data_IF_657822479221
#
_entry.id   IF_657822479221
#
_cell.length_a   1.000
_cell.length_b   1.000
_cell.length_c   1.000
_cell.angle_alpha   90.00
_cell.angle_beta   90.00
_cell.angle_gamma   90.00
#
_symmetry.space_group_name_H-M   'P 1'
#
loop_
_entity.id
_entity.type
_entity.pdbx_description
1 polymer ?
#
# COMPACT_ATOMS: atom_id res chain seq x y z
N UNK A 1 36.52 -17.58 28.16
CA UNK A 1 36.36 -15.96 27.30
C UNK A 1 36.26 -16.59 25.85
N UNK A 2 35.19 -16.66 25.31
CA UNK A 2 34.86 -16.76 23.75
C UNK A 2 34.73 -15.50 23.30
N UNK A 3 35.77 -15.33 22.48
CA UNK A 3 35.85 -14.64 21.51
C UNK A 3 35.25 -14.78 20.12
N UNK A 4 33.37 -14.07 20.09
CA UNK A 4 32.70 -13.85 18.75
C UNK A 4 33.04 -12.76 18.23
N UNK A 5 34.04 -14.11 17.08
CA UNK A 5 34.75 -12.80 15.56
C UNK A 5 33.72 -12.95 14.89
N UNK A 6 32.63 -12.02 15.00
CA UNK A 6 31.54 -11.33 14.21
C UNK A 6 31.97 -11.03 12.72
N UNK A 7 32.18 -11.74 11.82
CA UNK A 7 33.17 -11.93 10.57
C UNK A 7 31.91 -11.01 9.23
N UNK A 8 31.99 -9.85 9.71
CA UNK A 8 31.41 -9.06 9.18
C UNK A 8 32.58 -7.88 8.83
N UNK A 9 33.14 -7.78 7.18
CA UNK A 9 34.52 -6.84 7.26
C UNK A 9 33.72 -5.56 7.27
N UNK A 10 32.24 -4.89 7.44
CA UNK A 10 32.34 -3.54 7.39
C UNK A 10 32.35 -2.94 8.75
N UNK A 11 31.35 -4.20 9.74
CA UNK A 11 31.54 -3.75 11.57
C UNK A 11 33.03 -3.25 11.72
N UNK A 12 34.07 -4.04 11.41
CA UNK A 12 35.32 -4.03 12.08
C UNK A 12 35.76 -2.64 12.07
N UNK A 13 35.98 -1.63 10.83
CA UNK A 13 36.07 -0.42 11.30
C UNK A 13 35.34 0.36 12.36
N UNK A 14 34.09 0.21 12.83
CA UNK A 14 33.54 0.94 13.61
C UNK A 14 33.67 0.48 15.04
N UNK A 15 34.21 -0.73 15.43
CA UNK A 15 34.43 -1.11 16.75
C UNK A 15 35.70 -0.95 16.82
N UNK A 16 36.55 -0.87 15.65
CA UNK A 16 38.07 -0.53 15.97
C UNK A 16 38.34 0.75 16.60
N UNK A 17 37.06 2.15 15.69
CA UNK A 17 37.17 3.44 15.99
C UNK A 17 36.50 3.45 16.98
N UNK A 18 35.86 2.88 17.92
CA UNK A 18 35.25 3.35 19.05
C UNK A 18 35.86 2.88 20.43
N UNK A 19 36.97 1.46 20.32
CA UNK A 19 37.96 1.50 21.36
C UNK A 19 38.86 2.19 20.91
N UNK A 20 39.54 2.48 20.34
CA UNK A 20 40.39 3.77 19.95
C UNK A 20 40.37 5.11 20.60
N UNK A 21 39.02 5.51 20.67
CA UNK A 21 38.65 6.53 21.36
C UNK A 21 38.29 6.79 22.91
N UNK A 22 38.20 5.02 22.60
CA UNK A 22 37.81 4.95 24.68
C UNK A 22 36.38 4.66 24.93
N UNK A 23 35.58 4.56 23.98
CA UNK A 23 33.89 4.24 23.44
C UNK A 23 32.94 3.00 23.18
N UNK A 24 34.66 1.81 24.00
CA UNK A 24 34.16 0.89 23.52
C UNK A 24 32.90 -0.05 23.84
N UNK A 25 32.15 1.02 25.27
CA UNK A 25 30.83 0.86 25.37
C UNK A 25 29.58 0.95 25.06
N UNK A 26 29.79 1.36 23.27
CA UNK A 26 28.88 2.05 22.88
C UNK A 26 28.76 0.49 21.46
N UNK A 27 30.02 0.15 21.10
CA UNK A 27 29.71 -1.31 20.61
C UNK A 27 28.44 -2.21 20.93
N UNK A 28 27.98 -2.39 19.26
CA UNK A 28 26.46 -3.03 19.33
C UNK A 28 26.94 -4.39 19.96
N UNK A 29 26.29 -5.12 20.25
CA UNK A 29 26.22 -6.41 20.37
C UNK A 29 25.59 -7.20 18.88
N UNK A 30 26.05 -8.29 19.42
CA UNK A 30 26.17 -9.05 18.38
C UNK A 30 24.25 -9.27 17.46
N UNK A 31 23.44 -9.25 18.89
CA UNK A 31 21.67 -8.79 18.91
C UNK A 31 21.32 -7.87 18.17
N UNK A 32 22.11 -7.07 18.93
CA UNK A 32 22.05 -5.59 17.82
C UNK A 32 22.11 -5.20 16.38
N UNK A 33 23.38 -6.02 16.38
CA UNK A 33 24.00 -6.01 15.26
C UNK A 33 23.06 -6.71 13.96
N UNK A 34 22.23 -7.87 14.54
CA UNK A 34 21.29 -8.91 13.54
C UNK A 34 19.87 -8.35 13.14
N UNK A 35 19.74 -7.10 14.68
CA UNK A 35 18.46 -6.69 14.21
C UNK A 35 18.55 -5.49 12.80
N UNK A 36 19.93 -4.83 13.35
CA UNK A 36 20.13 -3.66 12.34
C UNK A 36 20.12 -4.61 10.86
N UNK A 37 20.74 -5.68 10.35
CA UNK A 37 20.89 -6.70 9.56
C UNK A 37 19.61 -7.03 8.70
N UNK A 38 18.58 -7.40 9.48
CA UNK A 38 17.56 -7.46 9.13
C UNK A 38 16.50 -6.54 9.32
N UNK A 39 16.74 -5.07 9.83
CA UNK A 39 16.35 -4.30 8.89
C UNK A 39 16.71 -3.78 7.64
N UNK A 40 18.23 -3.94 7.14
CA UNK A 40 18.41 -3.39 6.16
C UNK A 40 17.66 -4.64 5.39
N UNK A 41 17.74 -6.02 5.45
CA UNK A 41 17.21 -6.02 4.63
C UNK A 41 15.47 -6.22 4.30
N UNK A 42 14.70 -6.24 5.43
CA UNK A 42 13.62 -5.81 5.18
C UNK A 42 13.25 -4.38 4.14
N UNK A 43 14.41 -3.10 4.42
CA UNK A 43 14.26 -2.23 3.69
C UNK A 43 14.21 -2.14 2.53
N UNK A 44 15.24 -3.32 1.67
CA UNK A 44 16.16 -3.30 0.52
C UNK A 44 14.60 -4.17 -0.27
N UNK A 45 13.99 -5.37 0.75
CA UNK A 45 12.94 -5.68 0.11
C UNK A 45 11.78 -4.68 -0.19
N UNK A 46 11.06 -4.43 1.45
CA UNK A 46 10.25 -3.20 0.69
C UNK A 46 10.66 -2.17 -0.28
N UNK A 47 11.81 -1.37 -0.06
CA UNK A 47 12.16 -0.85 -1.21
C UNK A 47 11.70 -1.13 -3.25
N UNK A 48 12.27 -2.91 -3.40
CA UNK A 48 12.02 -3.69 -4.06
C UNK A 48 10.20 -3.16 -4.80
N UNK A 49 9.73 -3.88 -3.67
CA UNK A 49 8.01 -3.36 -4.02
C UNK A 49 7.64 -2.19 -4.20
N UNK A 50 8.33 -1.37 -3.73
CA UNK A 50 7.31 0.32 -3.92
C UNK A 50 7.75 0.70 -5.21
N UNK A 51 9.13 0.60 -5.49
CA UNK A 51 10.32 0.76 -6.96
C UNK A 51 9.28 -0.01 -8.20
N UNK A 52 8.84 -1.09 -8.12
CA UNK A 52 7.71 -1.98 -8.66
C UNK A 52 6.47 -1.22 -9.09
N UNK A 53 5.46 -0.23 -8.19
CA UNK A 53 4.73 0.08 -8.04
C UNK A 53 4.91 1.70 -8.65
N UNK A 54 6.01 1.94 -8.27
CA UNK A 54 6.67 3.26 -8.90
C UNK A 54 6.89 3.66 -10.28
N UNK A 55 7.18 2.08 -10.68
CA UNK A 55 7.68 2.26 -12.50
C UNK A 55 6.57 2.06 -13.34
N UNK A 56 5.05 2.51 -12.99
CA UNK A 56 4.16 1.86 -13.30
C UNK A 56 3.60 3.79 -13.80
N UNK A 57 3.70 4.15 -14.68
CA UNK A 57 3.40 5.70 -15.61
C UNK A 57 2.04 5.73 -15.15
N UNK A 58 0.99 4.82 -15.14
CA UNK A 58 -0.59 5.46 -14.41
C UNK A 58 -0.84 4.86 -13.37
N UNK A 59 -0.84 5.31 -12.30
CA UNK A 59 -1.71 4.77 -11.12
C UNK A 59 -2.79 4.24 -11.12
N UNK A 60 -3.26 2.69 -11.44
CA UNK A 60 -4.63 2.64 -11.51
C UNK A 60 -4.99 1.30 -10.05
N UNK A 61 -5.93 2.16 -9.94
CA UNK A 61 -6.72 1.17 -9.10
C UNK A 61 -6.33 -0.07 -8.56
N UNK A 62 -6.59 -1.15 -9.70
CA UNK A 62 -6.21 -2.26 -9.44
C UNK A 62 -4.96 -3.04 -8.86
N UNK A 63 -3.91 -2.17 -9.16
CA UNK A 63 -2.53 -2.58 -8.40
C UNK A 63 -2.39 -2.13 -6.83
N UNK A 64 -3.54 -1.25 -6.50
CA UNK A 64 -3.77 -0.83 -4.65
C UNK A 64 -3.62 -2.17 -3.90
N UNK A 65 -4.03 -3.66 -4.85
CA UNK A 65 -4.78 -4.95 -3.72
C UNK A 65 -3.87 -5.49 -4.39
N UNK A 66 -3.05 -5.35 -5.54
CA UNK A 66 -1.16 -6.18 -5.45
C UNK A 66 -0.10 -5.47 -4.48
N UNK A 67 0.16 -4.57 -4.77
CA UNK A 67 0.64 -3.73 -3.65
C UNK A 67 0.47 -4.14 -2.17
N UNK A 68 -0.70 -4.05 -2.02
CA UNK A 68 -1.26 -4.38 -0.56
C UNK A 68 -0.68 -6.13 -0.50
N UNK A 69 -1.25 -6.84 -1.46
CA UNK A 69 -0.80 -8.45 -1.36
C UNK A 69 0.75 -8.37 -0.93
N UNK A 70 1.79 -7.97 -1.20
CA UNK A 70 3.18 -7.60 -1.77
C UNK A 70 3.91 -7.51 -0.41
N UNK A 71 3.20 -6.02 -0.11
CA UNK A 71 3.38 -5.85 1.20
C UNK A 71 3.29 -6.88 2.53
N UNK A 72 1.93 -7.44 2.57
CA UNK A 72 1.00 -8.12 3.52
C UNK A 72 2.09 -9.43 3.44
N UNK A 73 2.52 -9.82 2.82
CA UNK A 73 3.43 -11.35 2.31
C UNK A 73 5.09 -10.80 3.15
N UNK A 74 5.72 -9.92 2.45
CA UNK A 74 6.65 -9.27 3.28
C UNK A 74 6.82 -9.04 4.73
N UNK A 75 5.67 -8.38 5.52
CA UNK A 75 5.23 -8.38 6.62
C UNK A 75 4.95 -9.39 7.21
N UNK A 76 4.18 -10.66 6.85
CA UNK A 76 3.77 -12.28 7.69
C UNK A 76 4.64 -12.89 7.46
N UNK A 77 6.31 -12.71 6.38
CA UNK A 77 7.35 -13.74 6.38
C UNK A 77 8.03 -13.84 7.34
N UNK A 78 8.17 -15.04 7.97
CA UNK A 78 9.14 -15.19 9.22
C UNK A 78 10.18 -15.04 9.03
N UNK A 79 10.74 -13.84 9.91
CA UNK A 79 12.26 -13.87 10.08
C UNK A 79 12.10 -14.76 11.37
N UNK A 80 12.73 -16.34 11.15
CA UNK A 80 12.55 -17.02 12.76
C UNK A 80 13.68 -16.82 13.78
N UNK A 81 14.61 -15.48 13.24
CA UNK A 81 15.52 -15.25 14.00
C UNK A 81 15.24 -13.81 14.28
N UNK A 82 14.56 -13.39 14.01
CA UNK A 82 13.94 -11.36 14.05
C UNK A 82 14.00 -10.97 15.73
N UNK A 83 14.95 -10.33 16.26
CA UNK A 83 14.86 -9.17 17.26
C UNK A 83 13.27 -8.80 17.40
N UNK A 84 12.64 -9.19 18.94
CA UNK A 84 11.05 -8.33 18.99
C UNK A 84 10.91 -7.24 18.37
N UNK A 85 11.29 -6.69 18.21
CA UNK A 85 11.69 -4.83 17.90
C UNK A 85 11.26 -5.70 16.48
N UNK A 86 11.87 -5.96 15.55
CA UNK A 86 11.26 -6.14 13.97
C UNK A 86 9.96 -6.58 13.89
N UNK A 87 9.45 -7.90 14.53
CA UNK A 87 7.76 -8.05 14.65
C UNK A 87 7.04 -6.78 15.54
N UNK A 88 7.45 -6.40 16.48
CA UNK A 88 6.50 -5.12 16.38
C UNK A 88 6.81 -3.67 15.63
N UNK A 89 8.03 -3.53 14.78
CA UNK A 89 7.74 -2.86 13.45
C UNK A 89 7.02 -3.27 12.44
N UNK A 90 6.92 -4.40 12.11
CA UNK A 90 6.33 -5.17 10.93
C UNK A 90 4.92 -5.37 11.22
N UNK A 91 4.20 -5.24 12.53
CA UNK A 91 2.90 -5.33 12.92
C UNK A 91 2.51 -3.82 13.05
N UNK A 92 3.03 -2.80 13.18
CA UNK A 92 2.76 -1.60 12.83
C UNK A 92 2.84 -1.07 11.59
N UNK A 93 3.81 -1.60 10.95
CA UNK A 93 3.50 -1.10 9.68
C UNK A 93 2.06 -1.72 8.87
N UNK A 94 1.33 -2.83 9.39
CA UNK A 94 0.83 -3.99 9.12
C UNK A 94 -0.52 -3.48 9.44
N UNK A 95 -0.57 -2.70 10.72
CA UNK A 95 -1.55 -1.92 11.31
C UNK A 95 -2.06 -0.26 10.74
N UNK A 96 -0.57 0.18 10.18
CA UNK A 96 -0.40 1.34 9.45
C UNK A 96 -0.90 1.10 8.01
N UNK A 97 -0.76 0.15 7.51
CA UNK A 97 -1.67 -0.20 5.80
C UNK A 97 -2.76 -0.41 5.60
N UNK A 98 -3.19 -1.21 6.87
CA UNK A 98 -4.89 -1.55 7.06
C UNK A 98 -5.44 -0.06 7.26
N UNK A 99 -4.89 1.04 7.78
CA UNK A 99 -5.52 2.18 8.09
C UNK A 99 -5.93 3.04 6.67
N UNK A 100 -4.50 2.78 6.29
CA UNK A 100 -3.99 4.31 5.10
C UNK A 100 -4.48 3.88 3.76
N UNK A 101 -4.98 2.30 3.72
CA UNK A 101 -5.38 1.38 2.53
C UNK A 101 -6.33 0.49 2.73
N UNK A 102 -7.36 0.82 2.76
CA UNK A 102 -8.55 -0.43 3.81
C UNK A 102 -9.05 -1.03 1.93
N UNK A 103 -8.79 -2.68 2.29
CA UNK A 103 -9.24 -3.27 1.40
C UNK A 103 -11.37 -2.92 1.25
N UNK A 104 -11.10 -2.20 -0.02
CA UNK A 104 -12.68 -1.79 0.22
C UNK A 104 -13.26 -2.52 -1.06
N UNK A 105 -14.44 -2.85 -1.49
CA UNK A 105 -15.64 -3.03 -2.24
C UNK A 105 -14.64 -2.81 -3.47
N UNK A 106 -14.70 -1.53 -3.35
CA UNK A 106 -14.29 -0.77 -4.56
C UNK A 106 -12.66 -1.13 -5.15
N UNK A 107 -12.04 -1.40 -3.97
CA UNK A 107 -10.28 -1.73 -4.74
C UNK A 107 -10.40 -3.58 -5.45
N UNK A 108 -10.65 -4.58 -4.67
CA UNK A 108 -11.32 -5.30 -5.50
C UNK A 108 -12.33 -5.76 -6.37
N UNK A 109 -13.13 -5.18 -6.63
CA UNK A 109 -13.90 -5.26 -8.11
C UNK A 109 -13.07 -4.57 -8.96
N UNK A 110 -12.34 -3.51 -8.39
CA UNK A 110 -11.32 -2.81 -9.84
C UNK A 110 -10.00 -3.98 -9.98
N UNK A 111 -9.87 -4.51 -9.21
CA UNK A 111 -9.12 -5.36 -9.36
C UNK A 111 -9.32 -6.95 -10.10
N UNK A 112 -10.74 -7.45 -10.23
CA UNK A 112 -11.42 -8.74 -10.50
C UNK A 112 -11.20 -7.93 -12.03
N UNK A 113 -12.12 -6.65 -12.57
CA UNK A 113 -11.92 -6.54 -14.21
C UNK A 113 -10.29 -6.95 -14.72
N UNK A 114 -9.66 -6.69 -14.03
CA UNK A 114 -8.54 -6.93 -14.53
C UNK A 114 -8.14 -8.85 -14.00
N UNK A 115 -8.07 -8.94 -15.78
CA UNK A 115 -7.59 -10.69 -15.58
C UNK A 115 -6.99 -11.23 -14.83
N UNK A 116 -5.50 -10.21 -14.82
CA UNK A 116 -4.18 -10.81 -14.28
C UNK A 116 -4.25 -10.71 -12.72
N UNK A 117 -5.27 -10.17 -12.10
CA UNK A 117 -5.12 -10.09 -10.57
C UNK A 117 -6.10 -11.26 -10.46
N UNK A 118 -6.76 -12.19 -11.30
CA UNK A 118 -7.69 -12.84 -10.75
C UNK A 118 -7.67 -13.80 -9.48
N UNK A 119 -6.57 -14.37 -9.58
CA UNK A 119 -5.69 -15.45 -8.56
C UNK A 119 -5.25 -14.85 -6.97
N UNK A 120 -5.47 -13.24 -7.19
CA UNK A 120 -4.60 -12.64 -5.71
C UNK A 120 -5.74 -13.49 -4.57
N UNK A 121 -4.88 -14.04 -3.64
CA UNK A 121 -5.77 -14.95 -2.42
C UNK A 121 -6.79 -14.54 -1.60
N UNK A 122 -6.46 -12.62 -1.44
CA UNK A 122 -6.70 -11.77 -0.40
C UNK A 122 -8.75 -11.61 -1.37
N UNK A 123 -8.60 -11.33 -2.73
CA UNK A 123 -9.46 -11.33 -3.08
C UNK A 123 -10.87 -12.42 -2.49
N UNK A 124 -10.00 -13.68 -2.68
CA UNK A 124 -10.67 -15.22 -2.45
C UNK A 124 -11.38 -15.11 -0.77
N UNK A 125 -10.22 -14.41 0.29
CA UNK A 125 -10.58 -14.03 1.76
C UNK A 125 -11.83 -13.43 1.30
N UNK A 126 -11.57 -12.16 1.06
CA UNK A 126 -13.03 -10.97 1.01
C UNK A 126 -14.13 -11.50 0.31
N UNK A 127 -14.12 -12.33 -0.66
CA UNK A 127 -15.09 -13.25 -0.85
C UNK A 127 -15.99 -14.13 -0.11
N UNK A 128 -15.08 -14.69 0.84
CA UNK A 128 -15.65 -16.23 1.45
C UNK A 128 -16.01 -15.47 2.81
N UNK A 129 -15.48 -14.05 3.20
CA UNK A 129 -15.96 -13.51 4.25
C UNK A 129 -17.24 -13.00 4.08
N UNK A 130 -18.05 -12.97 2.54
CA UNK A 130 -19.23 -12.63 2.49
C UNK A 130 -19.80 -12.56 1.88
N UNK A 131 -19.85 -14.34 1.66
CA UNK A 131 -20.25 -15.46 1.13
C UNK A 131 -21.40 -15.34 0.14
N UNK A 132 -20.23 -14.34 -0.97
CA UNK A 132 -20.61 -14.35 -2.37
C UNK A 132 -19.49 -14.65 -3.24
N UNK A 133 -20.08 -14.87 -4.48
CA UNK A 133 -18.76 -15.42 -5.61
C UNK A 133 -18.23 -13.98 -6.50
N UNK A 134 -17.31 -14.24 -6.94
CA UNK A 134 -16.47 -13.11 -7.92
C UNK A 134 -17.30 -12.51 -8.59
N UNK A 135 -18.34 -13.48 -9.29
CA UNK A 135 -19.35 -13.05 -10.23
C UNK A 135 -20.28 -12.20 -9.95
N UNK A 136 -20.77 -13.04 -8.92
CA UNK A 136 -21.96 -12.06 -8.24
C UNK A 136 -21.80 -11.11 -7.78
N UNK A 137 -20.61 -10.39 -7.13
CA UNK A 137 -20.02 -9.34 -6.23
C UNK A 137 -19.54 -8.65 -7.64
N UNK A 138 -19.17 -8.75 -8.13
CA UNK A 138 -18.67 -7.85 -9.46
C UNK A 138 -19.97 -7.34 -10.36
N UNK A 139 -21.04 -8.39 -10.64
CA UNK A 139 -22.52 -8.13 -11.38
C UNK A 139 -22.84 -6.68 -10.34
N UNK A 140 -23.02 -7.01 -8.83
CA UNK A 140 -23.99 -6.59 -8.27
C UNK A 140 -22.70 -4.86 -8.23
N UNK A 141 -21.58 -4.78 -8.17
CA UNK A 141 -20.74 -3.40 -8.16
C UNK A 141 -20.81 -2.78 -9.26
N UNK A 142 -20.83 -3.16 -10.15
CA UNK A 142 -21.02 -2.73 -12.08
C UNK A 142 -22.43 -2.14 -11.93
N UNK A 143 -23.61 -3.08 -11.35
CA UNK A 143 -24.91 -1.93 -11.61
C UNK A 143 -25.47 -1.41 -10.31
N UNK A 144 -24.74 -1.44 -9.04
CA UNK A 144 -24.95 -0.48 -8.33
C UNK A 144 -24.29 1.01 -8.78
N UNK A 145 -22.98 0.87 -9.37
CA UNK A 145 -22.42 2.09 -10.17
C UNK A 145 -23.20 2.79 -11.62
N UNK A 146 -23.66 1.78 -12.05
CA UNK A 146 -24.91 2.23 -13.33
C UNK A 146 -26.14 3.11 -12.84
N UNK A 147 -26.56 1.87 -12.30
CA UNK A 147 -27.59 3.13 -11.76
C UNK A 147 -27.68 4.36 -10.56
N UNK A 148 -26.67 4.24 -10.13
CA UNK A 148 -26.25 5.44 -9.32
C UNK A 148 -25.89 6.83 -10.69
N UNK A 149 -25.21 6.48 -11.68
CA UNK A 149 -24.82 7.21 -12.46
C UNK A 149 -26.14 8.29 -13.62
N UNK A 150 -27.13 7.02 -13.81
CA UNK A 150 -28.34 6.97 -14.39
C UNK A 150 -29.25 8.16 -13.30
N UNK A 151 -29.50 8.17 -12.01
CA UNK A 151 -29.66 8.91 -11.59
C UNK A 151 -29.25 10.24 -11.26
N UNK A 152 -27.89 10.35 -11.24
CA UNK A 152 -27.19 12.17 -11.50
C UNK A 152 -27.30 12.16 -12.50
N UNK A 153 -27.00 11.47 -13.78
CA UNK A 153 -27.75 12.35 -15.15
C UNK A 153 -29.37 12.65 -15.16
N UNK A 154 -30.01 11.99 -14.96
CA UNK A 154 -31.60 12.59 -14.95
C UNK A 154 -31.75 14.16 -13.99
N UNK A 155 -31.17 14.24 -12.57
CA UNK A 155 -31.14 15.05 -11.98
C UNK A 155 -30.78 16.33 -12.61
N UNK A 156 -29.73 16.40 -13.37
CA UNK A 156 -28.93 17.52 -14.38
C UNK A 156 -29.64 17.56 -15.11
N UNK A 157 -30.85 16.74 -16.07
CA UNK A 157 -31.66 17.21 -16.99
C UNK A 157 -32.64 17.91 -16.23
N UNK A 158 -33.16 17.43 -15.04
CA UNK A 158 -34.60 18.03 -14.38
C UNK A 158 -34.10 19.41 -14.10
N UNK A 159 -33.02 19.48 -13.57
CA UNK A 159 -32.27 21.03 -12.99
C UNK A 159 -32.38 21.92 -14.22
N UNK A 160 -31.75 21.35 -15.58
CA UNK A 160 -31.78 21.95 -16.46
C UNK A 160 -33.04 22.54 -17.16
N UNK A 161 -33.87 21.61 -17.06
CA UNK A 161 -35.46 22.11 -17.36
C UNK A 161 -35.82 23.53 -16.53
N UNK A 162 -36.20 23.29 -14.84
CA UNK A 162 -36.48 24.05 -14.01
C UNK A 162 -36.09 25.64 -14.26
N UNK A 163 -34.91 25.54 -15.10
CA UNK A 163 -34.31 27.16 -15.38
C UNK A 163 -35.01 27.82 -16.17
N UNK A 164 -36.20 28.89 -16.09
CA UNK A 164 -37.14 29.59 -17.12
C UNK A 164 -36.05 29.86 -17.93
N UNK A 165 -36.15 30.44 -19.15
CA UNK A 165 -35.37 30.86 -20.04
C UNK A 165 -35.72 32.58 -19.90
N UNK A 166 -35.06 33.20 -18.67
CA UNK A 166 -35.43 34.43 -18.64
C UNK A 166 -34.35 34.64 -19.86
N UNK A 167 -34.90 35.62 -20.94
CA UNK A 167 -34.57 36.40 -22.27
C UNK A 167 -34.68 37.81 -21.78
N UNK A 168 -33.44 38.00 -21.23
CA UNK A 168 -32.70 39.27 -21.38
C UNK A 168 -31.35 39.30 -20.60
N UNK A 169 -30.20 40.06 -21.76
CA UNK A 169 -29.33 40.55 -20.93
C UNK A 169 -27.82 40.02 -21.63
N UNK A 170 -27.61 40.71 -22.31
CA UNK A 170 -26.20 40.93 -23.00
C UNK A 170 -24.87 39.88 -22.95
N UNK A 171 -24.37 39.21 -23.87
CA UNK A 171 -22.84 39.72 -24.07
C UNK A 171 -21.89 40.03 -23.31
N UNK A 172 -21.19 38.98 -22.34
CA UNK A 172 -19.57 39.77 -22.17
C UNK A 172 -18.50 38.61 -22.02
N UNK A 173 -18.44 38.18 -23.34
CA UNK A 173 -17.05 37.51 -22.94
C UNK A 173 -15.99 38.59 -23.07
N UNK A 174 -15.20 38.00 -21.98
CA UNK A 174 -13.47 38.03 -21.77
C UNK A 174 -13.32 38.11 -20.78
N UNK A 175 -12.58 37.09 -20.23
CA UNK A 175 -10.98 37.03 -19.58
C UNK A 175 -11.59 37.24 -17.90
N UNK A 176 -10.92 36.65 -17.24
CA UNK A 176 -9.42 36.81 -16.52
C UNK A 176 -8.90 35.45 -15.78
N UNK A 177 -7.87 35.06 -16.50
CA UNK A 177 -6.43 33.84 -15.36
C UNK A 177 -5.86 35.12 -14.72
N UNK A 178 -6.16 34.62 -13.50
CA UNK A 178 -4.79 34.60 -13.06
C UNK A 178 -4.85 32.98 -11.55
#
# INVERSE_FOLDING_TARGET
>A
MLKCISNDAKRQPIDTLLNEIGRGDLVLQDTEYETIQALIKFRENFKKIVDVLSSETQPTMNLVLVFWSEVKKLLEEANDDAALAIARLKNNMFESLNSRFPLTGVVVASTLLDCRFNAIHEIDEFMQKREVTKVSFLSTMVRNRLTTEDLRQNEIIDTAKARPTSSAGSLNFLLELV
#
